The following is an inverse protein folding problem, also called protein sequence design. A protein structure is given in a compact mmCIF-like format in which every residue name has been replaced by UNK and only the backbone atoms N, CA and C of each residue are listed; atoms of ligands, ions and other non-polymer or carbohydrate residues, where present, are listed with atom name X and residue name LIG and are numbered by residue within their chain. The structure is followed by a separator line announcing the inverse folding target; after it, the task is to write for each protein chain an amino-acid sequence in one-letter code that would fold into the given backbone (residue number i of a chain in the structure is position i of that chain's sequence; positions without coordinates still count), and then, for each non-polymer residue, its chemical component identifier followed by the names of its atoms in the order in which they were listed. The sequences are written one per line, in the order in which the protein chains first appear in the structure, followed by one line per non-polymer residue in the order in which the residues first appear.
data_IF_139041217608
#
_entry.id   IF_139041217608
#
_cell.length_a   1.000
_cell.length_b   1.000
_cell.length_c   1.000
_cell.angle_alpha   90.00
_cell.angle_beta   90.00
_cell.angle_gamma   90.00
#
_symmetry.space_group_name_H-M   'P 1'
#
loop_
_entity.id
_entity.type
_entity.pdbx_description
1 polymer ?
#
# COMPACT_ATOMS: atom_id res chain seq x y z
N UNK A 1 -10.63 16.50 6.37
CA UNK A 1 -10.43 15.69 5.51
C UNK A 1 -11.23 15.86 4.33
N UNK A 2 -10.32 15.67 3.45
CA UNK A 2 -11.11 15.12 2.39
C UNK A 2 -12.02 13.85 1.90
N UNK A 3 -12.49 13.50 1.11
CA UNK A 3 -13.32 11.93 0.73
C UNK A 3 -12.06 11.44 0.17
N UNK A 4 -11.48 10.30 0.54
CA UNK A 4 -10.67 9.74 -0.05
C UNK A 4 -10.89 8.68 -1.52
N UNK A 5 -12.33 8.25 -1.55
CA UNK A 5 -12.60 7.30 -2.67
C UNK A 5 -13.43 8.88 -3.58
N UNK A 6 -13.70 9.61 -3.59
CA UNK A 6 -14.33 10.87 -4.22
C UNK A 6 -12.86 11.60 -5.21
N UNK A 7 -11.50 11.75 -4.40
CA UNK A 7 -10.43 12.54 -4.84
C UNK A 7 -9.81 11.32 -5.40
N UNK A 8 -10.07 10.00 -5.59
CA UNK A 8 -9.20 9.28 -6.22
C UNK A 8 -10.24 8.27 -7.05
N UNK A 9 -11.56 8.81 -7.88
CA UNK A 9 -12.22 8.20 -8.53
C UNK A 9 -11.86 6.85 -9.54
N UNK A 10 -12.31 5.82 -8.65
CA UNK A 10 -12.28 4.42 -9.57
C UNK A 10 -13.56 4.44 -10.44
N UNK A 11 -13.65 4.06 -11.93
CA UNK A 11 -14.81 3.82 -12.33
C UNK A 11 -15.05 2.60 -11.88
N UNK A 12 -16.73 2.51 -11.90
CA UNK A 12 -17.42 0.85 -11.52
C UNK A 12 -17.00 -0.17 -12.43
N UNK A 13 -16.28 -1.74 -11.86
CA UNK A 13 -16.05 -2.84 -12.75
C UNK A 13 -14.81 -2.11 -12.89
N UNK A 14 -13.29 -1.46 -12.64
CA UNK A 14 -12.42 -1.41 -12.81
C UNK A 14 -11.60 -2.16 -11.88
N UNK A 15 -10.56 -2.24 -12.09
CA UNK A 15 -9.63 -3.30 -12.02
C UNK A 15 -8.19 -3.37 -12.26
N UNK A 16 -7.04 -3.10 -12.00
CA UNK A 16 -6.02 -3.04 -11.77
C UNK A 16 -4.76 -3.71 -10.78
N UNK A 17 -3.54 -4.22 -11.71
CA UNK A 17 -2.56 -4.64 -11.03
C UNK A 17 -1.85 -3.99 -10.57
N UNK A 18 -0.86 -4.75 -9.58
CA UNK A 18 -0.08 -3.26 -8.84
C UNK A 18 0.49 -4.90 -7.69
N UNK A 19 1.89 -4.31 -8.00
CA UNK A 19 2.91 -4.95 -6.86
C UNK A 19 2.82 -4.12 -5.02
N UNK A 20 2.31 -5.11 -4.05
CA UNK A 20 2.10 -4.83 -2.97
C UNK A 20 3.09 -5.61 -1.69
N UNK A 21 3.45 -4.94 -0.55
CA UNK A 21 3.70 -5.55 0.50
C UNK A 21 2.50 -5.85 1.08
N UNK A 22 2.30 -6.94 1.42
CA UNK A 22 1.18 -7.73 2.69
C UNK A 22 1.49 -7.66 3.97
N UNK A 23 0.86 -7.30 4.67
CA UNK A 23 1.96 -7.86 6.14
C UNK A 23 0.53 -8.61 7.00
N UNK A 24 0.68 -8.96 7.80
CA UNK A 24 -0.02 -10.16 8.89
C UNK A 24 0.82 -10.70 10.24
N UNK A 25 1.58 -9.46 10.51
CA UNK A 25 2.73 -9.49 11.94
C UNK A 25 1.55 -9.38 12.96
N UNK A 26 1.72 -9.82 13.77
CA UNK A 26 0.57 -9.97 15.25
C UNK A 26 0.88 -8.35 15.91
N UNK A 27 1.86 -8.21 15.65
CA UNK A 27 2.13 -6.15 16.52
C UNK A 27 1.88 -5.40 15.79
N UNK A 28 2.04 -5.15 14.51
CA UNK A 28 1.67 -4.50 13.57
C UNK A 28 -0.21 -4.66 13.51
N UNK A 29 -0.67 -5.87 13.14
CA UNK A 29 -1.83 -5.97 13.52
C UNK A 29 -2.41 -5.39 15.26
N UNK A 30 -2.05 -5.59 16.02
CA UNK A 30 -2.29 -4.97 17.43
C UNK A 30 -2.13 -3.62 16.99
N UNK A 31 -0.99 -2.69 16.94
CA UNK A 31 -0.38 -1.39 16.78
C UNK A 31 -1.64 -0.87 15.83
N UNK A 32 -2.16 -1.24 14.76
CA UNK A 32 -3.08 -0.78 13.91
C UNK A 32 -5.14 -0.69 14.68
N UNK A 33 -4.76 -1.81 15.02
CA UNK A 33 -6.34 -1.75 15.93
C UNK A 33 -6.06 -0.90 16.86
N UNK A 34 -5.07 -1.02 17.63
CA UNK A 34 -5.63 0.27 19.05
C UNK A 34 -5.78 1.54 18.47
N UNK A 35 -4.94 2.15 17.33
CA UNK A 35 -5.15 3.41 16.52
C UNK A 35 -6.10 2.84 16.25
N UNK A 36 -6.73 2.28 15.46
CA UNK A 36 -8.62 2.42 14.71
C UNK A 36 -9.07 2.24 15.55
N UNK A 37 -9.37 1.92 16.92
CA UNK A 37 -10.18 2.47 17.95
C UNK A 37 -9.72 3.55 18.48
N UNK A 38 -8.78 4.69 19.05
CA UNK A 38 -8.37 5.56 19.17
C UNK A 38 -8.83 6.56 18.65
N UNK A 39 -9.64 6.35 16.83
CA UNK A 39 -10.28 6.95 16.13
C UNK A 39 -11.32 6.88 15.79
N UNK A 40 -12.07 5.73 16.40
CA UNK A 40 -13.27 5.43 16.32
C UNK A 40 -14.40 6.53 16.58
N UNK A 41 -14.10 7.60 16.92
CA UNK A 41 -14.90 8.42 17.22
C UNK A 41 -15.14 9.68 15.95
N UNK A 42 -13.89 9.87 14.91
CA UNK A 42 -13.96 10.60 14.07
C UNK A 42 -14.64 9.74 12.28
N UNK A 43 -15.71 9.11 12.63
CA UNK A 43 -16.03 8.19 11.74
C UNK A 43 -15.06 8.13 10.13
N UNK A 44 -14.05 7.50 10.45
CA UNK A 44 -12.95 7.04 9.71
C UNK A 44 -13.44 6.19 9.59
N UNK A 45 -13.71 5.38 7.82
CA UNK A 45 -13.27 3.96 7.44
C UNK A 45 -11.79 3.03 7.86
N UNK A 46 -11.97 2.24 9.21
CA UNK A 46 -11.23 1.62 9.06
C UNK A 46 -10.73 0.44 7.81
N UNK A 47 -9.36 0.17 7.81
CA UNK A 47 -8.63 -0.71 6.92
C UNK A 47 -9.11 -1.97 7.65
N UNK A 48 -9.48 -2.94 7.31
CA UNK A 48 -9.37 -4.41 7.35
C UNK A 48 -7.77 -4.68 8.16
N UNK A 49 -7.99 -5.23 9.64
CA UNK A 49 -6.72 -5.64 9.51
C UNK A 49 -6.14 -6.54 8.95
N UNK A 50 -6.82 -7.52 8.02
CA UNK A 50 -6.29 -8.70 7.35
C UNK A 50 -5.86 -8.40 5.91
N UNK A 51 -6.02 -7.11 5.84
CA UNK A 51 -5.73 -5.94 4.50
C UNK A 51 -4.62 -5.13 4.40
N UNK A 52 -3.36 -4.98 5.59
CA UNK A 52 -3.03 -4.26 5.90
C UNK A 52 -1.45 -4.56 4.41
N UNK A 53 -1.07 -3.34 3.85
CA UNK A 53 -0.27 -3.47 2.97
C UNK A 53 0.24 -2.05 2.82
N UNK A 54 1.00 -2.31 1.68
CA UNK A 54 2.01 -0.98 1.07
C UNK A 54 1.91 -1.42 -0.19
N UNK A 55 1.65 -0.39 -1.03
CA UNK A 55 1.27 -0.29 -2.60
C UNK A 55 2.80 0.05 -2.71
N UNK A 56 3.81 -0.55 -3.74
CA UNK A 56 5.08 0.20 -4.24
C UNK A 56 4.82 0.80 -5.33
N UNK A 57 3.99 -0.23 -6.56
CA UNK A 57 3.66 0.55 -7.69
C UNK A 57 2.83 -0.26 -8.73
N UNK A 58 2.07 0.27 -9.76
CA UNK A 58 0.86 0.17 -10.86
C UNK A 58 1.70 -1.27 -11.48
N UNK A 59 1.12 -2.03 -11.73
CA UNK A 59 1.44 -2.26 -13.32
C UNK A 59 0.66 -1.70 -14.86
N UNK A 60 -0.59 -2.22 -14.24
CA UNK A 60 -1.55 -1.32 -15.05
C UNK A 60 -3.02 -1.93 -15.30
N UNK A 61 -3.72 -1.24 -16.10
CA UNK A 61 -5.15 -1.71 -15.89
C UNK A 61 -5.90 -2.76 -16.45
N UNK A 62 -6.16 -3.92 -15.85
CA UNK A 62 -6.42 -5.09 -15.97
C UNK A 62 -7.27 -5.33 -17.16
N UNK A 63 -8.15 -4.68 -17.93
CA UNK A 63 -8.56 -4.76 -19.52
C UNK A 63 -7.49 -4.54 -20.50
N UNK A 64 -6.37 -4.10 -20.21
CA UNK A 64 -5.98 -3.96 -20.70
C UNK A 64 -4.41 -4.57 -21.36
N UNK A 65 -4.38 -5.15 -20.22
CA UNK A 65 -3.50 -6.44 -20.07
C UNK A 65 -3.52 -7.83 -20.11
N UNK A 66 -2.96 -8.72 -21.02
CA UNK A 66 -3.54 -10.03 -21.27
C UNK A 66 -2.43 -11.02 -20.09
N UNK A 67 -3.24 -11.98 -19.99
CA UNK A 67 -2.61 -13.21 -19.08
C UNK A 67 -1.04 -13.39 -19.41
N UNK A 68 -1.11 -13.71 -20.57
CA UNK A 68 -0.08 -13.88 -20.89
C UNK A 68 1.37 -12.55 -20.88
N UNK A 69 0.63 -11.48 -20.70
CA UNK A 69 1.68 -10.39 -20.34
C UNK A 69 1.58 -10.43 -18.91
N UNK A 70 1.06 -10.71 -18.08
CA UNK A 70 1.06 -10.96 -16.73
C UNK A 70 1.93 -11.87 -16.38
N UNK A 71 2.53 -12.96 -17.28
CA UNK A 71 2.52 -13.88 -17.01
C UNK A 71 4.09 -13.41 -17.47
N UNK A 72 4.79 -13.06 -18.40
CA UNK A 72 6.05 -12.67 -18.77
C UNK A 72 6.43 -10.99 -17.10
N UNK A 73 5.50 -10.37 -16.98
CA UNK A 73 5.69 -9.69 -15.95
C UNK A 73 5.88 -10.13 -14.63
N UNK A 74 5.86 -11.29 -14.30
CA UNK A 74 5.77 -12.30 -13.28
C UNK A 74 7.03 -12.72 -13.12
N UNK A 75 7.44 -13.50 -13.86
CA UNK A 75 8.79 -14.54 -14.33
C UNK A 75 9.54 -13.36 -14.68
N UNK A 76 10.11 -12.33 -15.36
CA UNK A 76 10.94 -11.42 -15.48
C UNK A 76 11.04 -10.42 -13.89
N UNK A 77 10.14 -10.02 -12.65
CA UNK A 77 10.41 -9.82 -11.72
C UNK A 77 10.91 -10.75 -10.92
N UNK A 78 10.33 -12.28 -11.23
CA UNK A 78 10.83 -13.09 -10.11
C UNK A 78 12.45 -13.51 -10.71
N UNK A 79 13.02 -13.56 -12.06
CA UNK A 79 14.43 -13.67 -11.77
C UNK A 79 15.37 -12.49 -11.88
N UNK A 80 14.58 -11.17 -11.32
CA UNK A 80 14.89 -9.48 -11.07
C UNK A 80 15.71 -10.12 -9.50
N UNK A 81 14.42 -10.29 -8.64
CA UNK A 81 14.44 -10.08 -7.36
C UNK A 81 15.17 -11.98 -6.88
N UNK A 82 15.88 -12.42 -7.81
CA UNK A 82 16.31 -13.85 -7.10
C UNK A 82 17.47 -13.12 -6.28
N UNK A 83 17.81 -12.20 -6.42
CA UNK A 83 19.36 -11.64 -6.23
C UNK A 83 18.91 -10.37 -5.15
N UNK A 84 18.00 -10.37 -4.78
CA UNK A 84 17.11 -9.05 -3.84
C UNK A 84 17.31 -9.84 -2.61
N UNK A 85 17.96 -9.60 -1.84
CA UNK A 85 18.32 -9.82 -0.43
C UNK A 85 16.72 -9.15 0.27
N UNK A 86 15.99 -10.35 1.45
CA UNK A 86 15.53 -9.75 2.21
C UNK A 86 15.72 -8.65 3.23
N UNK A 87 14.98 -7.74 3.76
CA UNK A 87 15.33 -6.29 4.19
C UNK A 87 14.22 -6.50 5.68
N UNK A 88 14.71 -5.91 6.63
CA UNK A 88 13.76 -4.99 7.68
C UNK A 88 13.28 -3.73 7.38
N UNK A 89 12.07 -3.66 7.74
CA UNK A 89 11.32 -1.94 8.20
C UNK A 89 10.91 -1.61 9.01
N UNK A 90 10.99 -0.51 9.61
CA UNK A 90 10.29 -0.35 11.07
C UNK A 90 8.86 0.19 10.33
N UNK A 91 7.71 -0.04 11.19
CA UNK A 91 6.44 0.72 10.35
C UNK A 91 5.91 1.84 11.74
N UNK A 92 6.04 2.95 11.42
CA UNK A 92 5.59 4.32 12.55
C UNK A 92 6.48 5.32 11.96
N UNK A 93 6.18 6.21 12.99
CA UNK A 93 5.30 6.70 13.42
C UNK A 93 3.80 6.75 12.98
N UNK A 94 2.84 6.89 13.26
CA UNK A 94 1.26 7.42 12.72
C UNK A 94 1.10 8.81 12.01
N UNK A 95 1.11 8.95 11.06
CA UNK A 95 0.63 10.17 10.66
C UNK A 95 -0.55 10.03 9.58
N UNK A 96 -0.63 11.82 9.14
CA UNK A 96 -2.48 12.25 8.34
C UNK A 96 -1.70 12.44 6.95
N UNK A 97 -2.67 11.93 6.11
CA UNK A 97 -2.70 12.85 4.95
C UNK A 97 -3.88 13.52 5.01
N UNK A 98 -4.49 13.95 3.87
CA UNK A 98 -5.50 15.07 3.40
C UNK A 98 -6.94 13.94 3.44
N UNK A 99 -6.68 12.44 3.06
CA UNK A 99 -8.09 11.85 2.79
C UNK A 99 -7.61 10.04 3.68
N UNK A 100 -6.74 10.14 4.41
CA UNK A 100 -6.19 8.59 5.15
C UNK A 100 -5.26 9.29 6.43
N UNK A 101 -5.39 7.79 7.25
CA UNK A 101 -4.42 7.98 8.29
C UNK A 101 -3.84 6.55 8.30
N UNK A 102 -2.03 6.79 8.14
CA UNK A 102 -1.39 5.94 7.90
C UNK A 102 -0.09 5.55 8.99
N UNK A 103 0.34 4.66 8.85
CA UNK A 103 2.01 4.54 9.25
C UNK A 103 3.06 4.98 8.53
N UNK A 104 3.94 5.65 8.86
CA UNK A 104 5.17 5.91 8.11
C UNK A 104 5.65 4.59 8.29
N UNK A 105 7.16 4.26 7.19
CA UNK A 105 7.58 3.54 7.01
C UNK A 105 9.00 3.75 6.89
N UNK A 106 10.19 3.25 7.60
CA UNK A 106 11.93 3.62 7.53
C UNK A 106 12.27 2.06 7.33
N UNK A 107 13.47 2.03 6.57
CA UNK A 107 13.94 2.91 6.15
C UNK A 107 13.32 2.79 4.68
N UNK A 108 13.69 4.48 3.56
CA UNK A 108 13.47 4.13 2.37
C UNK A 108 13.73 3.97 1.38
N UNK A 109 15.29 3.94 1.40
CA UNK A 109 16.00 3.06 0.32
C UNK A 109 16.04 1.61 -0.38
N UNK A 110 15.75 0.72 0.91
CA UNK A 110 15.43 -0.18 0.63
C UNK A 110 14.01 -0.85 -0.28
N UNK A 111 12.95 -0.36 -0.22
CA UNK A 111 11.30 0.09 -0.31
C UNK A 111 11.63 0.47 -1.96
N UNK A 112 12.34 1.46 -1.89
CA UNK A 112 12.56 2.54 -3.24
C UNK A 112 13.57 1.41 -4.08
N UNK A 113 14.58 0.69 -3.95
CA UNK A 113 15.12 -0.22 -4.49
C UNK A 113 13.67 -1.33 -5.25
N UNK A 114 13.81 -1.97 -4.06
CA UNK A 114 12.76 -2.92 -4.72
C UNK A 114 11.76 -2.25 -5.62
N UNK A 115 11.24 -0.93 -5.27
CA UNK A 115 10.10 -0.40 -6.13
C UNK A 115 10.64 0.03 -7.57
N UNK A 116 11.99 0.74 -7.94
CA UNK A 116 12.44 0.33 -8.71
C UNK A 116 13.37 -0.56 -10.16
N UNK A 117 12.98 -1.94 -9.27
CA UNK A 117 13.09 -3.11 -9.86
C UNK A 117 12.19 -3.56 -10.38
N UNK A 118 10.69 -3.67 -9.47
CA UNK A 118 9.63 -4.45 -9.99
C UNK A 118 9.04 -3.25 -11.32
N UNK A 119 9.19 -1.74 -10.91
CA UNK A 119 9.23 -0.65 -12.24
C UNK A 119 9.53 -1.15 -13.53
N UNK A 120 11.05 -1.34 -13.29
CA UNK A 120 11.81 -1.66 -14.74
C UNK A 120 10.97 -2.97 -15.52
N UNK A 121 11.10 -3.92 -14.97
CA UNK A 121 10.56 -5.03 -14.94
C UNK A 121 9.11 -5.01 -15.11
N UNK A 122 8.21 -4.44 -14.99
CA UNK A 122 6.51 -4.09 -15.26
C UNK A 122 6.34 -3.61 -16.79
N UNK A 123 7.04 -3.83 -17.40
CA UNK A 123 7.45 -3.28 -18.58
C UNK A 123 6.86 -2.00 -19.55
N UNK A 124 6.31 -2.15 -20.48
CA UNK A 124 4.66 -0.97 -20.66
C UNK A 124 3.79 -1.48 -20.89
N UNK A 125 3.44 -2.06 -19.64
CA UNK A 125 2.15 -2.89 -19.30
C UNK A 125 1.50 -1.66 -18.87
N UNK A 126 1.87 -0.54 -18.61
CA UNK A 126 1.66 0.37 -17.37
C UNK A 126 1.33 1.49 -18.38
N UNK A 127 1.43 1.30 -19.97
CA UNK A 127 0.36 2.08 -21.00
C UNK A 127 -0.88 2.69 -20.41
N UNK A 128 -0.44 4.23 -20.02
CA UNK A 128 -1.71 4.54 -19.71
C UNK A 128 -1.81 5.89 -18.39
N UNK A 129 -0.44 5.29 -17.50
CA UNK A 129 0.07 6.20 -16.17
C UNK A 129 1.36 6.40 -16.55
N UNK A 130 2.02 6.99 -16.36
CA UNK A 130 3.49 7.51 -16.40
C UNK A 130 3.43 7.12 -14.76
N UNK A 131 4.31 6.08 -14.07
CA UNK A 131 4.67 6.17 -12.87
C UNK A 131 4.86 7.20 -11.94
N UNK A 132 4.76 8.13 -10.70
CA UNK A 132 5.20 8.92 -10.55
C UNK A 132 6.43 8.73 -9.89
N UNK A 133 7.13 10.10 -10.28
CA UNK A 133 8.89 9.70 -9.75
C UNK A 133 8.82 9.02 -8.44
N UNK A 134 10.08 8.36 -8.20
CA UNK A 134 10.41 7.91 -6.76
C UNK A 134 10.15 8.65 -5.66
N UNK A 135 10.87 9.85 -6.60
CA UNK A 135 11.06 11.05 -5.24
C UNK A 135 9.77 11.13 -4.48
N UNK A 136 8.47 11.14 -5.35
CA UNK A 136 7.08 11.58 -4.92
C UNK A 136 6.60 10.19 -4.27
N UNK A 137 7.21 8.92 -4.16
CA UNK A 137 6.93 7.86 -3.53
C UNK A 137 6.85 8.06 -1.96
N UNK A 138 6.31 8.10 -1.01
CA UNK A 138 6.40 8.18 0.19
C UNK A 138 5.72 6.49 0.88
N UNK A 139 6.48 5.86 1.20
CA UNK A 139 6.09 4.26 1.93
C UNK A 139 5.27 4.71 2.96
N UNK A 140 4.05 3.58 2.91
CA UNK A 140 3.21 4.08 4.20
C UNK A 140 2.27 2.64 4.22
N UNK A 141 1.87 2.54 5.38
CA UNK A 141 0.37 1.22 5.41
C UNK A 141 -0.43 2.18 5.30
N UNK A 142 -1.62 2.25 4.79
CA UNK A 142 -3.34 2.93 5.47
C UNK A 142 -3.52 1.91 6.68
N UNK A 143 -4.36 2.65 7.60
CA UNK A 143 -4.62 2.19 8.13
C UNK A 143 -6.44 2.50 8.78
N UNK A 144 -6.76 4.00 8.13
CA UNK A 144 -8.31 4.32 7.90
C UNK A 144 -8.22 5.64 7.23
N UNK A 145 -9.58 5.57 6.05
CA UNK A 145 -9.84 6.19 5.03
C UNK A 145 -10.68 7.60 5.72
N UNK A 146 -10.51 8.64 4.89
CA UNK A 146 -11.89 9.64 5.29
C UNK A 146 -13.02 9.32 3.96
N UNK A 147 -14.22 8.85 4.69
CA UNK A 147 -15.10 8.40 3.32
C UNK A 147 -15.73 9.89 3.24
N UNK A 148 -15.58 10.68 3.90
CA UNK A 148 -16.73 12.18 3.71
C UNK A 148 -15.61 13.52 3.57
N UNK A 149 -16.00 14.58 3.67
CA UNK A 149 -15.44 15.98 3.89
C UNK A 149 -15.87 16.54 5.52
N UNK A 150 -14.51 16.29 5.99
CA UNK A 150 -14.90 16.78 7.37
C UNK A 150 -13.39 17.64 8.09
N UNK A 151 -13.74 18.56 8.98
CA UNK A 151 -12.44 19.15 9.72
C UNK A 151 -11.28 17.95 10.07
N UNK A 152 -10.59 18.63 9.87
CA UNK A 152 -8.96 18.04 9.81
C UNK A 152 -8.52 18.27 11.47
N UNK A 153 -8.42 19.45 11.70
CA UNK A 153 -8.13 19.76 12.91
C UNK A 153 -7.84 18.69 14.07
N UNK A 154 -9.18 17.99 14.47
CA UNK A 154 -9.28 17.10 16.07
C UNK A 154 -8.72 15.75 15.53
N UNK A 155 -8.96 15.40 13.89
CA UNK A 155 -8.00 14.64 13.40
C UNK A 155 -6.53 14.48 13.89
N UNK A 156 -5.78 15.37 13.28
CA UNK A 156 -4.49 15.94 13.49
C UNK A 156 -4.00 15.96 14.74
N UNK A 157 -4.87 16.82 15.86
CA UNK A 157 -4.77 16.49 17.60
C UNK A 157 -4.71 15.27 17.81
N UNK A 158 -5.26 14.34 17.39
CA UNK A 158 -5.27 12.89 17.45
C UNK A 158 -4.09 11.75 17.30
N UNK A 159 -4.01 12.27 16.11
CA UNK A 159 -3.00 11.39 15.32
C UNK A 159 -1.48 12.00 16.03
N UNK A 160 -1.35 13.16 16.34
CA UNK A 160 -0.16 13.82 17.05
C UNK A 160 0.11 12.97 18.53
N UNK A 161 -1.18 12.78 19.13
CA UNK A 161 -1.39 11.94 20.53
C UNK A 161 -0.68 10.39 20.14
N UNK A 162 -0.80 10.04 19.54
CA UNK A 162 -0.63 8.61 18.88
C UNK A 162 0.60 8.28 18.20
N UNK A 163 1.84 9.67 18.08
CA UNK A 163 2.94 9.10 17.19
C UNK A 163 4.04 8.86 18.25
N UNK A 164 3.37 8.67 19.84
CA UNK A 164 4.51 7.98 20.35
C UNK A 164 4.71 6.49 20.67
N UNK A 165 3.67 5.55 19.90
CA UNK A 165 3.43 4.34 19.60
C UNK A 165 5.14 3.85 18.93
N UNK A 166 5.37 2.72 19.77
CA UNK A 166 6.58 2.55 19.66
C UNK A 166 6.85 1.75 17.93
N UNK A 167 7.37 1.90 16.85
CA UNK A 167 7.45 1.42 15.87
C UNK A 167 7.99 -0.27 15.31
N UNK A 168 6.99 -0.98 14.66
CA UNK A 168 7.21 -2.18 14.96
C UNK A 168 7.89 -2.40 13.75
N UNK A 169 8.94 -3.41 13.73
CA UNK A 169 10.22 -3.99 12.64
C UNK A 169 9.68 -4.85 12.25
N UNK A 170 9.86 -5.52 11.03
CA UNK A 170 8.92 -6.18 10.00
C UNK A 170 10.50 -6.72 9.19
N UNK A 171 10.21 -7.71 8.99
CA UNK A 171 11.15 -8.53 7.75
C UNK A 171 10.21 -8.62 6.46
N UNK A 172 10.87 -7.84 5.36
CA UNK A 172 10.35 -7.77 3.98
C UNK A 172 10.86 -9.18 3.52
N UNK A 173 10.33 -10.24 3.73
CA UNK A 173 10.59 -11.58 2.66
C UNK A 173 10.14 -11.74 1.25
N UNK A 174 9.18 -11.30 0.84
CA UNK A 174 8.29 -11.19 -0.23
C UNK A 174 7.62 -10.26 -1.01
N UNK A 175 7.15 -10.21 -1.97
CA UNK A 175 6.47 -9.21 -3.19
C UNK A 175 5.51 -10.04 -3.49
N UNK A 176 4.26 -9.46 -3.75
CA UNK A 176 3.08 -9.95 -4.04
C UNK A 176 2.65 -8.95 -5.68
N UNK A 177 2.72 -9.83 -6.58
CA UNK A 177 1.20 -8.95 -7.58
C UNK A 177 -0.24 -9.50 -7.30
N UNK A 178 -1.07 -8.15 -7.57
CA UNK A 178 -2.26 -8.52 -7.18
C UNK A 178 -2.90 -7.88 -7.89
N UNK A 179 -4.33 -8.23 -8.39
CA UNK A 179 -5.41 -7.29 -9.14
C UNK A 179 -6.31 -6.96 -8.00
N UNK A 180 -6.34 -5.64 -7.98
CA UNK A 180 -6.33 -4.90 -6.99
C UNK A 180 -8.26 -4.14 -7.81
N UNK A 181 -9.40 -4.44 -7.13
CA UNK A 181 -10.52 -3.85 -7.53
C UNK A 181 -10.84 -2.39 -5.81
N UNK A 182 -12.16 -2.05 -6.30
CA UNK A 182 -12.64 -1.46 -5.60
C UNK A 182 -13.69 -1.74 -5.19
N UNK A 183 -14.31 -2.22 -4.13
CA UNK A 183 -15.84 -2.45 -3.39
C UNK A 183 -16.22 -1.06 -2.43
N UNK A 184 -17.44 -0.21 -2.57
CA UNK A 184 -17.71 0.67 -2.40
C UNK A 184 -16.72 1.69 -1.38
N UNK A 185 -16.18 1.61 0.06
CA UNK A 185 -15.38 2.29 0.69
C UNK A 185 -14.13 1.40 1.35
N UNK A 186 -13.95 0.19 0.36
CA UNK A 186 -12.86 -0.39 0.89
C UNK A 186 -11.88 -1.08 -0.89
N UNK A 187 -10.50 -1.28 -0.40
CA UNK A 187 -9.41 -1.94 -1.43
C UNK A 187 -9.74 -3.20 -1.50
N UNK A 188 -9.92 -4.31 -2.27
CA UNK A 188 -9.74 -5.80 -2.62
C UNK A 188 -9.36 -6.24 -3.63
N UNK A 189 -8.23 -7.05 -3.26
CA UNK A 189 -7.55 -7.70 -4.27
C UNK A 189 -8.05 -9.30 -4.09
N UNK A 190 -7.26 -9.90 -5.13
CA UNK A 190 -6.62 -11.10 -5.39
C UNK A 190 -5.16 -11.29 -5.46
N UNK A 191 -4.67 -12.22 -5.14
CA UNK A 191 -2.85 -12.58 -4.93
C UNK A 191 -2.51 -13.22 -6.40
N UNK A 192 -2.21 -12.27 -7.30
CA UNK A 192 -1.95 -13.13 -8.29
C UNK A 192 -0.69 -13.84 -8.71
N UNK A 193 0.58 -13.47 -8.22
CA UNK A 193 1.98 -13.79 -7.77
C UNK A 193 2.58 -13.73 -6.21
N UNK A 194 3.30 -14.47 -5.85
CA UNK A 194 3.99 -14.46 -4.67
C UNK A 194 5.19 -14.44 -4.85
N UNK A 195 6.36 -13.57 -4.63
CA UNK A 195 8.15 -13.70 -5.03
C UNK A 195 8.54 -13.32 -3.97
N UNK A 196 9.12 -14.86 -3.66
CA UNK A 196 10.52 -14.57 -2.22
C UNK A 196 11.95 -13.58 -2.57
N UNK A 197 12.58 -12.81 -1.78
CA UNK A 197 13.19 -12.53 -1.71
C UNK A 197 14.01 -13.82 -0.77
N UNK A 198 15.52 -13.09 -1.41
CA UNK A 198 16.34 -14.13 -0.68
C UNK A 198 16.73 -14.04 0.61
#
# INVERSE_FOLDING_TARGET
MEDHFTVKPWPGGFSAYYWYLTFEDAELISSARQCQQSLSSFGLHPVSLSSLHMTLCPVGAADSISDAAIEVVTSSAAEALEHVDSFDIEVGPLAGSSGAVRFSVTPWSSIWQLATILRSHSGNAAAGTAPKPLSHFRPHIGIAYSNRHQEIAPIIERVSQLRNIVPVPIAVTQVKLVRLWRSQDSYEWDDVATIALR
#
